data_IF_220795272293
#
_entry.id   IF_220795272293
#
_cell.length_a   1.000
_cell.length_b   1.000
_cell.length_c   1.000
_cell.angle_alpha   90.00
_cell.angle_beta   90.00
_cell.angle_gamma   90.00
#
_symmetry.space_group_name_H-M   'P 1'
#
loop_
_entity.id
_entity.type
_entity.pdbx_description
1 polymer ?
#
# COMPACT_ATOMS: atom_id res chain seq x y z
N UNK A 1 -40.12 -51.37 2.87
CA UNK A 1 -38.52 -51.80 3.25
C UNK A 1 -37.87 -50.23 3.15
N UNK A 2 -37.69 -49.62 3.90
CA UNK A 2 -37.02 -48.08 4.06
C UNK A 2 -35.37 -48.13 4.60
N UNK A 3 -34.45 -48.12 3.62
CA UNK A 3 -33.35 -48.80 3.71
C UNK A 3 -32.75 -47.45 3.97
N UNK A 4 -32.43 -47.14 5.58
CA UNK A 4 -32.20 -46.09 6.34
C UNK A 4 -30.33 -46.12 6.33
N UNK A 5 -30.02 -45.12 5.09
CA UNK A 5 -28.00 -45.16 5.23
C UNK A 5 -27.98 -44.45 6.14
N UNK A 6 -27.58 -45.29 7.27
CA UNK A 6 -27.10 -45.03 8.87
C UNK A 6 -25.48 -44.42 8.12
N UNK A 7 -24.98 -43.39 7.99
CA UNK A 7 -24.09 -42.66 8.08
C UNK A 7 -23.07 -43.10 9.24
N UNK A 8 -21.87 -44.13 9.53
CA UNK A 8 -21.54 -44.20 10.59
C UNK A 8 -20.82 -42.68 11.72
N UNK A 9 -21.31 -42.61 12.89
CA UNK A 9 -20.81 -41.42 13.59
C UNK A 9 -19.36 -41.18 13.15
N UNK A 10 -18.26 -41.83 13.23
CA UNK A 10 -17.02 -41.61 12.54
C UNK A 10 -16.39 -41.66 11.10
N UNK A 11 -17.51 -41.44 10.42
CA UNK A 11 -17.06 -40.62 9.02
C UNK A 11 -17.30 -39.40 9.23
N UNK A 12 -18.41 -38.98 10.11
CA UNK A 12 -18.63 -37.52 10.20
C UNK A 12 -17.81 -36.91 10.93
N UNK A 13 -17.21 -37.41 11.73
CA UNK A 13 -16.14 -36.98 12.58
C UNK A 13 -14.92 -37.03 11.81
N UNK A 14 -14.20 -37.55 11.12
CA UNK A 14 -13.01 -37.45 10.04
C UNK A 14 -13.73 -36.68 8.87
N UNK A 15 -14.76 -36.47 8.65
CA UNK A 15 -15.10 -35.46 7.14
C UNK A 15 -15.24 -34.23 7.98
N UNK A 16 -15.25 -33.94 8.99
CA UNK A 16 -15.09 -32.76 9.69
C UNK A 16 -13.96 -32.09 10.17
N UNK A 17 -13.18 -33.12 10.36
CA UNK A 17 -11.44 -33.06 10.58
C UNK A 17 -11.04 -32.70 9.61
N UNK A 18 -11.33 -33.10 8.22
CA UNK A 18 -10.61 -32.88 7.11
C UNK A 18 -10.66 -31.56 6.84
N UNK A 19 -12.42 -31.33 7.06
CA UNK A 19 -12.82 -29.71 6.78
C UNK A 19 -11.88 -28.60 7.25
N UNK A 20 -11.45 -28.81 8.48
CA UNK A 20 -10.86 -28.03 9.43
C UNK A 20 -9.66 -27.74 9.11
N UNK A 21 -8.77 -29.01 8.95
CA UNK A 21 -7.34 -29.22 8.30
C UNK A 21 -7.42 -27.81 6.87
N UNK A 22 -8.05 -28.39 5.93
CA UNK A 22 -8.38 -27.81 4.52
C UNK A 22 -8.85 -26.32 4.74
N UNK A 23 -9.72 -25.88 5.78
CA UNK A 23 -9.82 -24.28 6.37
C UNK A 23 -8.56 -24.04 6.77
N UNK A 24 -7.44 -24.55 7.98
CA UNK A 24 -6.72 -24.13 8.27
C UNK A 24 -5.32 -23.92 7.55
N UNK A 25 -5.07 -24.95 6.34
CA UNK A 25 -4.63 -24.81 5.05
C UNK A 25 -4.52 -23.29 3.89
N UNK A 26 -6.19 -23.35 4.05
CA UNK A 26 -6.19 -22.57 3.15
C UNK A 26 -6.43 -20.80 3.56
N UNK A 27 -6.80 -20.73 5.03
CA UNK A 27 -6.41 -19.70 5.31
C UNK A 27 -4.46 -19.07 6.01
N UNK A 28 -4.10 -20.40 6.24
CA UNK A 28 -2.79 -20.29 6.56
C UNK A 28 -1.88 -19.50 5.22
N UNK A 29 -2.37 -20.67 4.07
CA UNK A 29 -1.56 -20.00 2.84
C UNK A 29 -1.53 -18.39 2.39
N UNK A 30 -3.32 -18.22 2.57
CA UNK A 30 -3.87 -16.92 2.42
C UNK A 30 -2.68 -15.60 2.68
N UNK A 31 -2.89 -15.96 4.50
CA UNK A 31 -1.63 -15.49 5.33
C UNK A 31 -0.43 -15.25 5.09
N UNK A 32 -0.21 -16.43 4.88
CA UNK A 32 1.39 -16.00 4.20
C UNK A 32 1.94 -15.35 3.08
N UNK A 33 1.03 -15.61 1.61
CA UNK A 33 1.04 -15.22 0.87
C UNK A 33 0.71 -13.66 1.09
N UNK A 34 -0.07 -12.80 1.96
CA UNK A 34 -0.26 -11.21 2.05
C UNK A 34 0.86 -10.99 2.91
N UNK A 35 1.69 -11.71 3.76
CA UNK A 35 3.16 -11.40 4.43
C UNK A 35 3.85 -11.30 3.38
N UNK A 36 4.52 -12.49 2.64
CA UNK A 36 5.28 -12.14 1.40
C UNK A 36 5.27 -11.12 0.82
N UNK A 37 3.90 -10.95 0.21
CA UNK A 37 3.82 -9.76 -0.75
C UNK A 37 4.35 -8.36 -0.02
N UNK A 38 3.56 -8.04 1.26
CA UNK A 38 3.88 -7.21 2.27
C UNK A 38 5.39 -7.03 2.21
N UNK A 39 6.37 -8.07 2.60
CA UNK A 39 7.66 -8.15 2.39
C UNK A 39 8.07 -7.76 1.10
N UNK A 40 7.78 -8.74 0.09
CA UNK A 40 8.87 -8.05 -1.35
C UNK A 40 8.19 -6.53 -1.47
N UNK A 41 6.70 -5.70 -1.12
CA UNK A 41 6.76 -4.54 -1.33
C UNK A 41 7.74 -3.66 -0.51
N UNK A 42 7.87 -3.93 0.91
CA UNK A 42 9.07 -3.44 1.85
C UNK A 42 9.90 -3.13 1.25
N UNK A 43 10.50 -4.27 1.14
CA UNK A 43 11.85 -4.11 0.37
C UNK A 43 12.31 -3.83 -1.22
N UNK A 44 11.31 -3.30 -1.68
CA UNK A 44 11.94 -2.65 -2.73
C UNK A 44 11.40 -1.12 -2.46
N UNK A 45 10.82 -0.59 -1.67
CA UNK A 45 10.69 0.73 -1.26
C UNK A 45 11.76 0.77 -0.30
N UNK A 46 12.66 0.22 0.65
CA UNK A 46 13.50 0.14 1.09
C UNK A 46 14.55 0.52 0.01
N UNK A 47 14.82 -0.22 -1.12
CA UNK A 47 15.91 0.44 -1.90
C UNK A 47 15.78 1.84 -2.80
N UNK A 48 15.13 2.37 -2.64
CA UNK A 48 14.46 3.78 -3.03
C UNK A 48 14.39 4.84 -2.16
N UNK A 49 14.95 4.37 -0.81
CA UNK A 49 15.04 5.39 0.44
C UNK A 49 15.67 5.25 1.60
N UNK A 50 16.56 6.22 1.86
CA UNK A 50 17.06 6.56 3.18
C UNK A 50 16.75 5.83 4.41
N UNK A 51 15.70 6.18 4.19
CA UNK A 51 14.51 6.04 5.65
C UNK A 51 13.17 6.13 5.23
N UNK A 52 12.63 5.25 5.88
CA UNK A 52 11.33 4.86 5.71
C UNK A 52 10.37 4.78 6.99
N UNK A 53 9.10 5.04 7.06
CA UNK A 53 8.02 4.44 8.17
C UNK A 53 6.67 4.52 7.24
N UNK A 54 5.89 3.43 7.62
CA UNK A 54 4.71 2.75 7.28
C UNK A 54 3.60 2.42 8.36
N UNK A 55 2.85 3.29 7.67
CA UNK A 55 1.19 2.63 8.39
C UNK A 55 1.69 4.11 9.38
N UNK A 56 1.17 5.35 9.65
CA UNK A 56 1.43 6.24 9.76
C UNK A 56 0.73 7.22 10.17
N UNK A 57 0.03 8.15 10.93
CA UNK A 57 -1.10 8.79 11.12
C UNK A 57 -0.07 10.75 10.91
N UNK A 58 -0.48 11.48 10.70
CA UNK A 58 0.39 12.58 10.16
C UNK A 58 -0.84 13.66 10.73
N UNK A 59 -0.62 14.39 11.51
CA UNK A 59 -1.43 15.53 12.16
C UNK A 59 -1.71 16.45 10.73
N UNK A 60 -3.54 16.87 11.09
CA UNK A 60 -3.82 17.28 9.62
C UNK A 60 -3.63 18.83 9.37
N UNK A 61 -2.91 20.04 10.94
CA UNK A 61 -3.30 20.98 10.85
C UNK A 61 -4.35 21.77 11.42
N UNK A 62 -5.18 20.94 11.82
CA UNK A 62 -6.76 21.02 11.98
C UNK A 62 -7.21 20.29 12.84
N UNK A 63 -6.22 20.41 14.12
CA UNK A 63 -6.36 19.38 15.10
C UNK A 63 -7.19 17.39 15.00
N UNK A 64 -7.13 16.96 13.72
CA UNK A 64 -7.08 15.76 13.33
C UNK A 64 -5.53 15.37 12.58
N UNK A 65 -5.81 13.96 12.42
CA UNK A 65 -4.64 12.82 11.70
C UNK A 65 -5.19 12.57 10.41
N UNK A 66 -4.14 12.91 9.42
CA UNK A 66 -4.11 11.78 8.04
C UNK A 66 -3.37 10.95 7.91
N UNK A 67 -4.41 9.59 7.56
CA UNK A 67 -3.20 8.47 7.25
C UNK A 67 -2.70 8.34 6.42
N UNK A 68 -1.34 7.72 6.57
CA UNK A 68 -0.25 7.52 5.23
C UNK A 68 0.15 6.26 5.39
N UNK A 69 0.16 5.45 4.23
CA UNK A 69 0.82 4.02 4.37
C UNK A 69 2.06 3.72 4.50
N UNK A 70 2.68 4.99 3.57
CA UNK A 70 4.44 4.93 3.19
C UNK A 70 5.13 6.30 3.26
N UNK A 71 5.43 6.69 4.28
CA UNK A 71 6.80 7.95 3.97
C UNK A 71 8.23 7.58 3.60
N UNK A 72 8.42 8.38 2.68
CA UNK A 72 10.03 7.41 2.39
C UNK A 72 10.89 9.13 1.99
N UNK A 73 12.29 8.79 2.96
CA UNK A 73 12.86 10.04 2.49
C UNK A 73 14.23 9.07 1.43
N UNK A 74 14.10 10.02 -0.16
CA UNK A 74 14.64 9.76 -1.02
C UNK A 74 15.80 11.08 -0.80
N UNK A 75 16.35 10.66 -2.32
CA UNK A 75 17.47 11.06 -3.12
C UNK A 75 16.57 12.63 -3.47
N UNK A 76 15.77 12.82 -3.86
CA UNK A 76 14.63 14.39 -3.94
C UNK A 76 13.94 14.46 -2.61
N UNK A 77 14.22 14.23 -1.86
CA UNK A 77 13.06 14.58 -0.47
C UNK A 77 12.09 13.28 -0.13
N UNK A 78 10.81 14.19 0.24
CA UNK A 78 9.97 13.07 0.80
C UNK A 78 9.37 12.35 0.03
N UNK A 79 9.03 11.47 -0.30
CA UNK A 79 7.65 10.60 -0.75
C UNK A 79 6.76 10.25 -0.05
N UNK A 80 5.57 10.38 -0.23
CA UNK A 80 4.22 10.05 -0.24
C UNK A 80 3.94 9.14 -0.70
N UNK A 81 3.26 7.69 -0.48
CA UNK A 81 2.92 6.65 -1.21
C UNK A 81 1.93 6.55 -0.11
N UNK A 82 0.76 5.81 -1.42
CA UNK A 82 -0.42 5.74 -1.35
C UNK A 82 -0.75 4.28 -1.68
N UNK A 83 -1.16 3.18 -1.21
CA UNK A 83 -0.59 1.64 -1.76
C UNK A 83 -2.71 1.42 -2.54
N UNK A 84 -2.79 1.03 -3.56
CA UNK A 84 -3.59 0.31 -4.18
C UNK A 84 -3.65 -1.10 -4.77
N UNK A 85 -4.17 -2.18 -4.37
CA UNK A 85 -4.14 -3.48 -4.90
C UNK A 85 -5.74 -3.76 -5.94
N UNK A 86 -5.74 -3.09 -6.76
CA UNK A 86 -7.13 -3.50 -7.69
C UNK A 86 -7.02 -4.14 -8.94
N UNK A 87 -7.86 -5.02 -9.04
CA UNK A 87 -7.28 -6.70 -9.83
C UNK A 87 -8.43 -5.77 -10.74
N UNK A 88 -7.83 -6.09 -12.37
CA UNK A 88 -8.90 -5.88 -13.42
C UNK A 88 -8.27 -4.79 -14.57
N UNK A 89 -8.83 -4.44 -15.48
CA UNK A 89 -9.05 -3.54 -16.20
C UNK A 89 -9.39 -2.34 -15.21
N UNK A 90 -8.92 -1.50 -15.27
CA UNK A 90 -8.67 0.36 -14.48
C UNK A 90 -9.19 1.17 -15.66
N UNK A 91 -10.58 1.67 -15.77
CA UNK A 91 -10.70 2.77 -16.32
C UNK A 91 -10.66 4.33 -15.24
N UNK A 92 -9.61 4.91 -15.65
CA UNK A 92 -9.22 5.59 -14.58
C UNK A 92 -8.83 7.11 -15.56
N UNK A 93 -8.71 8.50 -15.05
CA UNK A 93 -7.96 9.44 -15.36
C UNK A 93 -8.14 10.85 -14.49
N UNK A 94 -7.09 11.69 -14.56
CA UNK A 94 -6.77 12.93 -13.29
C UNK A 94 -8.66 14.06 -13.71
N UNK A 95 -8.87 13.65 -14.54
CA UNK A 95 -10.33 14.74 -14.34
C UNK A 95 -11.46 13.75 -13.69
N UNK A 96 -11.44 12.49 -13.58
CA UNK A 96 -12.99 11.70 -13.39
C UNK A 96 -13.30 11.70 -12.19
N UNK A 97 -14.14 11.69 -11.36
CA UNK A 97 -14.48 12.11 -10.12
C UNK A 97 -14.35 10.45 -9.23
N UNK A 98 -14.96 9.60 -10.62
CA UNK A 98 -15.11 7.88 -9.98
C UNK A 98 -14.03 7.04 -11.20
N UNK A 99 -13.20 6.29 -10.63
CA UNK A 99 -12.99 5.30 -11.72
C UNK A 99 -13.66 4.03 -11.65
N UNK A 100 -13.81 3.45 -12.82
CA UNK A 100 -14.21 1.90 -12.57
C UNK A 100 -13.53 0.84 -13.01
N UNK A 101 -13.95 -0.23 -12.64
CA UNK A 101 -12.65 -1.74 -12.89
C UNK A 101 -13.87 -2.90 -13.36
N UNK A 102 -13.51 -3.54 -14.49
CA UNK A 102 -14.03 -4.46 -15.13
C UNK A 102 -12.48 -5.65 -14.49
N UNK A 103 -13.30 -6.74 -13.77
CA UNK A 103 -12.66 -7.74 -13.29
C UNK A 103 -13.45 -9.25 -12.88
N UNK A 104 -13.60 -9.81 -13.55
CA UNK A 104 -14.09 -11.48 -13.77
C UNK A 104 -15.54 -11.45 -14.20
N UNK A 105 -15.62 -10.14 -15.31
CA UNK A 105 -17.34 -10.22 -15.82
C UNK A 105 -17.83 -9.21 -15.01
N UNK A 106 -17.23 -8.47 -13.93
CA UNK A 106 -18.14 -7.34 -12.73
C UNK A 106 -17.38 -6.18 -13.04
N UNK A 107 -18.27 -5.31 -12.97
CA UNK A 107 -17.81 -3.98 -12.99
C UNK A 107 -18.27 -3.55 -11.74
N UNK A 108 -17.26 -2.42 -11.23
CA UNK A 108 -17.40 -1.52 -10.01
C UNK A 108 -16.39 -0.27 -9.94
N UNK A 109 -17.52 0.65 -9.57
CA UNK A 109 -16.48 1.87 -9.58
C UNK A 109 -15.96 1.86 -8.07
N UNK A 110 -15.01 3.19 -7.79
CA UNK A 110 -14.70 3.49 -6.31
C UNK A 110 -14.06 5.44 -6.81
N UNK A 111 -14.54 6.25 -5.90
CA UNK A 111 -13.41 7.31 -5.97
C UNK A 111 -12.32 7.90 -6.48
N UNK A 112 -12.10 8.51 -7.26
CA UNK A 112 -10.72 8.90 -7.67
C UNK A 112 -9.90 9.10 -6.62
N UNK A 113 -8.55 8.26 -6.41
CA UNK A 113 -7.98 8.80 -4.92
C UNK A 113 -6.75 9.93 -5.03
N UNK A 114 -6.81 10.21 -6.04
CA UNK A 114 -5.94 11.75 -6.80
C UNK A 114 -6.08 12.45 -5.63
N UNK A 115 -7.48 13.00 -4.73
CA UNK A 115 -7.79 14.79 -3.74
C UNK A 115 -7.21 13.96 -2.56
N UNK A 116 -7.65 12.81 -2.18
CA UNK A 116 -7.20 12.14 -0.56
C UNK A 116 -5.44 12.44 -0.76
N UNK A 117 -4.73 12.21 -2.09
CA UNK A 117 -3.28 11.95 -2.09
C UNK A 117 -2.82 13.54 -1.80
N UNK A 118 -3.33 14.55 -2.12
CA UNK A 118 -2.71 15.43 -2.30
C UNK A 118 -3.25 16.48 -0.96
N UNK A 119 -4.50 16.04 -0.07
CA UNK A 119 -4.29 15.83 1.27
C UNK A 119 -3.15 15.52 2.17
N UNK A 120 -2.91 14.34 1.79
CA UNK A 120 -1.37 13.95 2.67
C UNK A 120 -0.38 15.03 2.02
N UNK A 121 0.04 14.83 1.22
CA UNK A 121 0.98 15.62 0.54
C UNK A 121 1.31 17.11 0.90
N UNK A 122 0.04 17.92 0.99
CA UNK A 122 -0.25 19.21 1.92
C UNK A 122 -0.09 18.79 3.57
N UNK A 123 -0.40 17.97 4.07
CA UNK A 123 0.20 17.63 5.74
C UNK A 123 1.31 17.57 5.89
N UNK A 124 2.04 16.69 5.35
CA UNK A 124 3.58 16.22 5.19
C UNK A 124 4.43 17.48 5.30
N UNK A 125 3.78 18.03 3.75
CA UNK A 125 4.52 19.76 3.23
C UNK A 125 4.64 20.37 4.57
N UNK A 126 3.62 20.89 5.24
CA UNK A 126 3.26 21.92 6.48
C UNK A 126 3.76 21.45 7.43
N UNK A 127 4.73 20.34 7.59
CA UNK A 127 5.57 19.98 8.52
C UNK A 127 7.09 19.56 8.41
N UNK A 128 7.09 19.87 6.94
CA UNK A 128 8.81 19.84 6.59
C UNK A 128 9.50 20.94 5.76
N UNK A 129 8.26 22.01 5.79
CA UNK A 129 9.04 23.49 5.11
C UNK A 129 9.45 22.97 3.67
N UNK A 130 10.29 23.82 3.73
CA UNK A 130 11.10 23.77 2.24
C UNK A 130 11.71 22.78 1.63
N UNK A 131 11.52 21.56 2.21
CA UNK A 131 12.23 20.02 1.95
C UNK A 131 10.92 19.63 0.34
N UNK A 132 11.47 19.17 -0.39
CA UNK A 132 10.56 18.90 -1.74
C UNK A 132 9.62 17.73 -0.59
N UNK A 133 8.47 17.89 -1.35
CA UNK A 133 7.65 16.23 -0.93
C UNK A 133 6.58 15.83 -2.19
N UNK A 134 6.99 14.91 -2.66
CA UNK A 134 5.85 14.02 -3.90
C UNK A 134 5.08 13.36 -3.35
N UNK A 135 4.08 12.95 -3.93
CA UNK A 135 2.98 11.72 -3.62
C UNK A 135 2.83 10.99 -5.08
N UNK A 136 2.39 9.39 -4.65
CA UNK A 136 2.02 8.73 -5.67
C UNK A 136 1.39 7.59 -5.20
N UNK A 137 0.41 7.72 -6.15
CA UNK A 137 -0.43 6.15 -6.03
C UNK A 137 0.07 4.94 -6.38
N UNK A 138 0.36 4.44 -5.66
CA UNK A 138 1.14 3.21 -5.92
C UNK A 138 0.37 1.93 -6.14
N UNK A 139 0.01 1.51 -7.39
CA UNK A 139 -0.25 0.45 -7.71
C UNK A 139 0.06 -0.91 -7.93
N UNK A 140 -0.89 -2.33 -7.79
CA UNK A 140 -0.49 -3.30 -7.62
C UNK A 140 -0.39 -3.80 -8.72
N UNK A 141 0.87 -5.04 -9.57
CA UNK A 141 0.66 -4.72 -11.36
C UNK A 141 -0.75 -6.19 -11.37
N UNK A 142 -1.68 -6.30 -10.91
CA UNK A 142 -2.94 -7.11 -10.38
C UNK A 142 -3.88 -6.53 -11.63
N UNK A 143 -3.66 -4.83 -11.49
CA UNK A 143 -4.44 -4.19 -12.41
C UNK A 143 -3.96 -3.23 -13.15
N UNK A 144 -4.42 -3.26 -14.22
CA UNK A 144 -3.97 -2.43 -15.83
C UNK A 144 -5.03 -1.22 -16.13
N UNK A 145 -4.06 0.01 -16.24
CA UNK A 145 -4.95 1.11 -16.56
C UNK A 145 -4.94 0.96 -18.64
N UNK A 146 -6.18 0.86 -18.84
CA UNK A 146 -7.02 0.67 -20.23
C UNK A 146 -6.20 2.03 -21.28
N UNK A 147 -6.77 2.92 -20.84
CA UNK A 147 -6.38 4.46 -21.24
C UNK A 147 -5.41 4.98 -21.10
N UNK A 148 -4.33 4.91 -20.56
CA UNK A 148 -3.10 5.62 -19.64
C UNK A 148 -2.95 5.27 -18.50
N UNK A 149 -2.00 5.40 -18.17
CA UNK A 149 -1.71 6.35 -16.23
C UNK A 149 -1.49 7.38 -16.03
N UNK A 150 -2.69 7.81 -15.09
CA UNK A 150 -3.13 9.20 -14.64
C UNK A 150 -1.87 9.43 -13.48
N UNK A 151 -1.37 11.13 -14.21
CA UNK A 151 0.32 11.60 -13.47
C UNK A 151 0.48 11.15 -12.70
N UNK A 152 -0.95 11.05 -11.20
CA UNK A 152 0.07 10.51 -9.68
C UNK A 152 -0.08 9.14 -9.86
N UNK A 153 -0.08 8.42 -10.89
CA UNK A 153 -0.26 6.67 -10.46
C UNK A 153 0.86 6.04 -10.62
N UNK A 154 1.24 5.37 -9.97
CA UNK A 154 3.04 4.24 -10.22
C UNK A 154 2.70 2.82 -10.09
N UNK A 155 2.71 2.51 -11.52
CA UNK A 155 3.03 0.71 -10.92
C UNK A 155 4.27 0.28 -10.02
N UNK A 156 3.48 -1.01 -9.52
CA UNK A 156 4.96 -1.11 -8.47
C UNK A 156 6.01 -1.71 -10.00
N UNK A 157 5.83 -2.05 -10.47
CA UNK A 157 7.39 -2.57 -11.50
C UNK A 157 8.27 -1.39 -11.87
N UNK A 158 7.47 0.08 -11.76
CA UNK A 158 7.98 1.20 -12.55
C UNK A 158 8.65 2.06 -11.31
N UNK A 159 8.95 1.53 -10.03
CA UNK A 159 8.67 2.34 -8.53
C UNK A 159 10.26 2.73 -8.63
N UNK A 160 11.26 1.06 -8.97
CA UNK A 160 12.87 1.62 -9.21
C UNK A 160 13.34 2.52 -10.45
N UNK A 161 12.47 2.87 -11.43
CA UNK A 161 12.48 3.61 -12.65
C UNK A 161 12.23 5.37 -12.26
N UNK A 162 11.44 4.91 -11.36
CA UNK A 162 10.64 6.41 -10.99
C UNK A 162 11.77 7.66 -10.03
N UNK A 163 12.22 6.21 -8.75
CA UNK A 163 12.60 6.95 -7.86
C UNK A 163 14.31 6.12 -7.79
N UNK A 164 15.45 6.68 -8.00
CA UNK A 164 16.66 5.90 -7.86
C UNK A 164 16.72 5.20 -7.05
N UNK A 165 17.33 3.84 -7.09
CA UNK A 165 18.07 3.15 -5.90
C UNK A 165 19.07 3.75 -4.90
N UNK A 166 19.12 3.52 -3.81
CA UNK A 166 19.40 4.60 -2.86
C UNK A 166 20.51 3.13 -2.36
N UNK A 167 22.16 3.66 -2.32
CA UNK A 167 22.71 2.75 -1.49
C UNK A 167 23.03 3.32 -0.17
N UNK A 168 23.00 2.03 0.63
CA UNK A 168 22.60 2.40 2.39
C UNK A 168 23.77 3.02 2.63
N UNK A 169 24.98 3.29 1.98
CA UNK A 169 26.66 3.44 2.30
C UNK A 169 26.26 5.14 2.31
N UNK A 170 25.43 5.71 1.48
CA UNK A 170 24.98 6.76 0.99
C UNK A 170 24.52 7.68 2.75
N UNK A 171 24.22 7.51 3.76
CA UNK A 171 23.58 7.86 4.91
C UNK A 171 25.12 8.95 5.43
N UNK A 172 25.84 9.22 5.11
CA UNK A 172 26.85 9.93 5.45
C UNK A 172 26.72 11.42 4.81
N UNK A 173 25.91 11.16 3.01
CA UNK A 173 25.98 11.90 1.80
C UNK A 173 25.39 13.06 2.07
N UNK A 174 26.07 14.01 1.26
CA UNK A 174 25.06 15.39 1.27
C UNK A 174 23.86 15.35 0.87
N UNK A 175 23.11 14.44 -0.05
CA UNK A 175 22.18 14.30 -0.27
C UNK A 175 21.03 14.04 0.58
N UNK A 176 22.05 13.02 1.55
CA UNK A 176 20.85 12.50 2.96
C UNK A 176 20.80 13.78 4.16
N UNK A 177 21.78 14.40 4.19
CA UNK A 177 22.43 15.31 4.92
C UNK A 177 21.60 16.49 4.89
N UNK A 178 20.95 16.91 3.39
CA UNK A 178 20.28 17.81 2.31
C UNK A 178 18.78 17.92 3.47
N UNK A 179 18.26 16.85 3.75
CA UNK A 179 16.64 16.75 4.09
C UNK A 179 17.08 15.87 5.31
N UNK A 180 17.67 15.38 5.83
CA UNK A 180 17.54 14.43 7.22
C UNK A 180 17.44 15.12 8.82
N UNK A 181 17.09 16.44 8.66
CA UNK A 181 17.14 17.04 9.83
C UNK A 181 15.39 17.31 10.00
N UNK A 182 15.18 17.63 8.50
CA UNK A 182 13.31 17.91 8.25
C UNK A 182 12.70 16.35 8.58
N UNK A 183 13.29 15.60 8.20
CA UNK A 183 12.36 14.03 7.82
C UNK A 183 12.54 13.60 9.71
N UNK A 184 13.47 14.06 10.16
CA UNK A 184 13.92 13.86 11.74
C UNK A 184 12.58 14.52 13.06
N UNK A 185 12.27 15.79 12.38
CA UNK A 185 11.53 16.83 12.50
C UNK A 185 9.76 16.00 12.66
N UNK A 186 9.81 15.46 11.05
CA UNK A 186 8.34 15.25 10.91
C UNK A 186 8.28 13.90 11.56
N UNK A 187 8.70 12.94 11.38
CA UNK A 187 9.18 11.75 12.09
C UNK A 187 9.07 11.68 13.81
N UNK A 188 9.06 12.38 14.52
CA UNK A 188 9.05 12.88 15.83
C UNK A 188 7.20 13.66 16.29
N UNK A 189 6.74 13.78 15.51
CA UNK A 189 5.68 14.12 15.23
C UNK A 189 4.32 13.07 14.24
N UNK A 190 5.01 12.00 14.03
CA UNK A 190 3.97 10.84 13.43
C UNK A 190 3.50 10.46 14.31
N UNK A 191 2.22 9.63 14.50
CA UNK A 191 1.78 7.97 15.64
C UNK A 191 1.66 6.94 14.60
N UNK A 192 1.88 5.82 15.41
CA UNK A 192 1.79 4.77 14.41
C UNK A 192 0.38 4.69 14.40
N UNK A 193 -0.53 4.42 13.47
CA UNK A 193 -1.74 4.29 13.01
C UNK A 193 -2.21 2.83 13.33
N UNK A 194 -3.21 2.56 14.43
CA UNK A 194 -3.35 1.72 15.07
C UNK A 194 -4.29 0.55 14.07
N UNK A 195 -4.79 1.03 12.58
CA UNK A 195 -5.35 0.20 11.71
C UNK A 195 -4.19 -0.05 10.96
N UNK A 196 -4.26 -1.83 10.72
CA UNK A 196 -3.14 -2.49 9.72
C UNK A 196 -4.30 -2.27 8.86
N UNK A 197 -4.32 -0.94 7.94
CA UNK A 197 -4.98 -0.80 6.22
C UNK A 197 -4.27 -1.80 5.52
N UNK A 198 -4.83 -3.08 5.92
CA UNK A 198 -4.28 -4.24 4.29
C UNK A 198 -5.02 -4.32 3.22
N UNK A 199 -4.68 -2.44 2.50
CA UNK A 199 -4.91 -2.61 1.41
C UNK A 199 -4.32 -3.42 0.25
N UNK A 200 -3.53 -4.28 0.31
CA UNK A 200 -2.48 -5.15 -0.27
C UNK A 200 -3.02 -6.89 -0.52
#
# INVERSE_FOLDING_TARGET
>A
MTNSIGIDPQWIGIGVALLLLAAVGFWGGRAYQRRARRRALLARLDRIAFEAVHQVLVPDGMGGFIHIDHLLLTLRGVLVLDTRRVAGLIFGGDQMSDWTVMARGRRYTFDNPQPALYDRIAAVKALTGDVPVEGRLLFSNVGKFTKGIPKWVLMLDGIEVAFPVVDRGMKGSAAYAQFSEAWKRLVAQLRPSPHLFTNL
#
